data_IF_450307133591
#
_entry.id   IF_450307133591
#
_cell.length_a   1.000
_cell.length_b   1.000
_cell.length_c   1.000
_cell.angle_alpha   90.00
_cell.angle_beta   90.00
_cell.angle_gamma   90.00
#
_symmetry.space_group_name_H-M   'P 1'
#
loop_
_entity.id
_entity.type
_entity.pdbx_description
1 polymer ?
#
# COMPACT_ATOMS: atom_id res chain seq x y z
N UNK A 1 -3.33 -2.83 -12.25
CA UNK A 1 -3.66 -1.74 -11.77
C UNK A 1 -2.50 -1.20 -11.09
N UNK A 2 -2.29 -0.15 -11.20
CA UNK A 2 -0.81 1.03 -10.00
C UNK A 2 -1.39 1.80 -9.33
N UNK A 3 -1.01 2.13 -7.96
CA UNK A 3 -1.37 3.22 -7.00
C UNK A 3 -0.23 3.79 -6.69
N UNK A 4 -0.14 4.88 -6.18
CA UNK A 4 0.94 5.10 -5.05
C UNK A 4 0.32 6.53 -4.26
N UNK A 5 0.86 6.64 -3.05
CA UNK A 5 0.82 7.57 -2.22
C UNK A 5 1.80 7.74 -1.23
N UNK A 6 2.22 8.88 -0.88
CA UNK A 6 2.84 9.60 0.15
C UNK A 6 2.43 9.64 1.49
N UNK A 7 3.48 9.54 2.34
CA UNK A 7 3.17 9.54 3.88
C UNK A 7 4.24 10.55 4.18
N UNK A 8 3.37 11.37 5.11
CA UNK A 8 3.76 12.67 5.69
C UNK A 8 4.62 12.44 6.92
N UNK A 9 4.60 11.11 7.58
CA UNK A 9 5.62 10.49 8.58
C UNK A 9 5.32 8.94 8.74
N UNK A 10 6.30 8.61 9.21
CA UNK A 10 6.69 7.24 8.87
C UNK A 10 6.24 6.63 10.28
N UNK A 11 4.72 6.38 10.45
CA UNK A 11 3.71 6.03 12.18
C UNK A 11 2.63 5.52 11.24
N UNK A 12 2.85 4.38 12.13
CA UNK A 12 1.98 2.92 11.88
C UNK A 12 0.69 3.45 11.31
N UNK A 13 -0.16 4.32 12.07
CA UNK A 13 -1.65 4.79 12.07
C UNK A 13 -2.25 5.43 10.46
N UNK A 14 -0.59 6.24 10.95
CA UNK A 14 -0.42 6.75 9.31
C UNK A 14 -0.32 6.03 8.17
N UNK A 15 0.61 5.51 8.09
CA UNK A 15 0.50 4.20 7.08
C UNK A 15 -0.46 3.49 6.82
N UNK A 16 -1.08 2.92 7.86
CA UNK A 16 -2.59 2.00 7.70
C UNK A 16 -3.69 3.20 6.70
N UNK A 17 -3.64 4.08 7.22
CA UNK A 17 -4.80 5.42 7.10
C UNK A 17 -4.65 5.78 5.20
N UNK A 18 -3.50 6.02 5.22
CA UNK A 18 -3.24 6.42 3.79
C UNK A 18 -2.94 5.09 2.77
N UNK A 19 -2.54 3.82 3.08
CA UNK A 19 -2.39 2.69 2.29
C UNK A 19 -4.13 2.74 1.93
N UNK A 20 -4.90 2.73 2.84
CA UNK A 20 -6.25 2.15 3.18
C UNK A 20 -7.09 3.21 1.93
N UNK A 21 -6.93 4.50 1.97
CA UNK A 21 -7.23 5.76 1.31
C UNK A 21 -6.74 4.90 -0.15
N UNK A 22 -5.40 4.88 -0.52
CA UNK A 22 -5.32 4.48 -2.07
C UNK A 22 -6.00 3.28 -2.45
N UNK A 23 -5.93 2.07 -1.42
CA UNK A 23 -6.36 0.83 -1.97
C UNK A 23 -7.91 0.90 -2.25
N UNK A 24 -8.99 1.71 -1.19
CA UNK A 24 -10.03 1.97 -2.27
C UNK A 24 -10.49 2.79 -2.75
N UNK A 25 -9.64 3.83 -3.22
CA UNK A 25 -9.62 4.89 -4.29
C UNK A 25 -9.58 3.69 -5.93
N UNK A 26 -8.28 3.23 -5.43
CA UNK A 26 -7.77 2.19 -6.47
C UNK A 26 -8.81 0.68 -7.31
N UNK A 27 -10.10 0.22 -6.13
CA UNK A 27 -10.80 -0.52 -6.28
C UNK A 27 -11.75 0.48 -6.91
N UNK A 28 -12.63 0.98 -6.34
CA UNK A 28 -13.56 2.12 -6.35
C UNK A 28 -13.68 2.62 -7.99
N UNK A 29 -12.22 2.86 -8.36
CA UNK A 29 -12.71 3.84 -9.97
C UNK A 29 -12.35 2.42 -10.47
N UNK A 30 -12.08 1.22 -10.66
CA UNK A 30 -11.90 0.37 -11.53
C UNK A 30 -12.79 -0.52 -11.74
N UNK A 31 -13.95 -0.43 -10.86
CA UNK A 31 -14.72 -1.37 -10.18
C UNK A 31 -14.66 -2.86 -9.80
N UNK A 32 -13.27 -2.46 -9.34
CA UNK A 32 -13.00 -4.08 -8.35
C UNK A 32 -13.53 -4.52 -7.39
N UNK A 33 -13.47 -5.50 -7.20
CA UNK A 33 -13.87 -6.64 -5.77
C UNK A 33 -12.91 -7.60 -5.64
N UNK A 34 -12.94 -7.79 -4.07
CA UNK A 34 -11.46 -8.89 -3.36
C UNK A 34 -11.30 -9.77 -4.61
N UNK A 35 -12.60 -10.48 -5.22
CA UNK A 35 -12.39 -11.61 -5.60
C UNK A 35 -11.99 -11.27 -7.34
N UNK A 36 -12.27 -10.29 -7.73
CA UNK A 36 -11.22 -10.02 -8.84
C UNK A 36 -9.42 -9.72 -8.78
N UNK A 37 -9.50 -10.08 -7.77
CA UNK A 37 -7.71 -9.69 -7.23
C UNK A 37 -6.86 -11.06 -7.14
N UNK A 38 -6.00 -11.24 -8.26
CA UNK A 38 -4.94 -12.36 -8.38
C UNK A 38 -3.90 -11.89 -7.04
N UNK A 39 -3.33 -10.87 -7.14
CA UNK A 39 -2.57 -11.03 -5.68
C UNK A 39 -2.11 -8.92 -6.01
N UNK A 40 -1.70 -8.60 -4.39
CA UNK A 40 -0.90 -7.41 -4.27
C UNK A 40 0.05 -6.86 -4.23
N UNK A 41 1.36 -6.26 -4.59
CA UNK A 41 2.27 -6.25 -4.36
C UNK A 41 2.40 -4.76 -4.26
N UNK A 42 2.75 -4.19 -2.65
CA UNK A 42 3.25 -3.35 -2.16
C UNK A 42 5.22 -3.16 -2.52
N UNK A 43 5.16 -1.90 -2.47
CA UNK A 43 6.50 -1.11 -2.55
C UNK A 43 6.27 -0.20 -1.43
N UNK A 44 7.69 -0.30 -0.39
CA UNK A 44 7.93 0.98 0.29
C UNK A 44 9.24 1.72 0.00
N UNK A 45 9.43 2.99 0.51
CA UNK A 45 11.01 3.63 0.20
C UNK A 45 11.79 2.86 0.89
N UNK A 46 12.76 3.17 1.14
CA UNK A 46 13.68 2.73 2.43
C UNK A 46 13.70 3.32 4.06
N UNK A 47 13.20 4.52 3.87
CA UNK A 47 12.77 5.20 5.01
C UNK A 47 11.00 5.41 5.49
N UNK A 48 10.52 4.32 5.70
CA UNK A 48 9.53 3.61 6.31
C UNK A 48 9.62 2.39 7.12
N UNK A 49 9.96 2.02 8.23
CA UNK A 49 9.62 1.08 8.80
C UNK A 49 8.92 0.95 9.87
N UNK A 50 7.54 1.52 9.98
CA UNK A 50 6.84 1.62 11.30
C UNK A 50 5.50 0.81 11.13
N UNK A 51 5.36 0.40 9.97
CA UNK A 51 4.58 -0.61 9.38
C UNK A 51 4.26 -1.60 8.45
N UNK A 52 3.72 -2.44 7.84
CA UNK A 52 3.72 -3.38 6.49
C UNK A 52 2.47 -2.33 6.28
N UNK A 53 2.40 -2.15 4.69
CA UNK A 53 1.44 -1.86 3.96
C UNK A 53 0.27 -2.55 3.64
N UNK A 54 0.61 -3.87 3.46
CA UNK A 54 -0.11 -5.06 3.34
C UNK A 54 -1.63 -5.11 5.19
N UNK A 55 -1.00 -4.67 5.88
CA UNK A 55 -1.68 -4.55 7.31
C UNK A 55 -3.42 -4.05 6.94
N UNK A 56 -3.07 -2.92 5.89
CA UNK A 56 -4.33 -1.61 5.53
C UNK A 56 -4.91 -2.64 4.68
N UNK A 57 -4.76 -3.06 4.05
CA UNK A 57 -5.65 -4.47 2.99
C UNK A 57 -6.25 -5.28 4.20
N UNK A 58 -5.68 -5.95 4.87
CA UNK A 58 -6.60 -6.47 5.82
C UNK A 58 -7.28 -5.82 6.38
N UNK A 59 -7.17 -4.50 6.83
CA UNK A 59 -8.30 -3.87 7.47
C UNK A 59 -9.38 -3.89 6.53
N UNK A 60 -9.74 -3.88 5.15
CA UNK A 60 -10.51 -3.38 4.12
C UNK A 60 -11.21 -4.57 4.01
N UNK A 61 -10.92 -5.94 4.41
CA UNK A 61 -11.74 -7.54 4.51
C UNK A 61 -11.02 -8.37 3.45
N UNK A 62 -9.50 -7.67 2.87
CA UNK A 62 -9.05 -8.44 1.99
C UNK A 62 -8.31 -9.72 2.37
N UNK A 63 -8.80 -10.37 2.84
CA UNK A 63 -8.07 -11.65 3.43
C UNK A 63 -7.74 -12.75 2.78
N UNK A 64 -8.43 -12.99 1.39
CA UNK A 64 -7.76 -14.45 0.67
C UNK A 64 -7.25 -14.22 -0.16
N UNK A 65 -6.55 -13.11 -0.51
CA UNK A 65 -5.78 -12.34 -1.37
C UNK A 65 -4.20 -12.62 -1.06
N UNK A 66 -3.58 -12.83 -1.73
CA UNK A 66 -2.03 -13.13 -2.08
C UNK A 66 -1.30 -11.70 -1.84
N UNK A 67 -0.60 -11.30 -0.80
CA UNK A 67 -0.01 -10.25 -0.50
C UNK A 67 1.24 -10.09 -0.62
N UNK A 68 2.14 -9.20 -0.95
CA UNK A 68 3.33 -9.39 -0.88
C UNK A 68 4.09 -7.54 -0.49
N UNK A 69 5.05 -7.86 0.69
CA UNK A 69 5.55 -6.57 0.78
C UNK A 69 6.89 -6.59 0.31
N UNK A 70 7.75 -5.83 -0.36
CA UNK A 70 8.59 -5.70 -0.91
C UNK A 70 9.46 -4.20 -0.52
N UNK A 71 10.92 -4.21 -0.37
CA UNK A 71 11.39 -2.02 -0.38
C UNK A 71 11.75 -2.48 -1.67
N UNK A 72 11.50 -0.78 -2.50
CA UNK A 72 11.54 -0.17 -3.38
C UNK A 72 13.50 0.06 -3.56
N UNK A 73 13.32 0.65 -4.81
CA UNK A 73 15.09 0.78 -4.92
C UNK A 73 15.44 2.27 -4.22
N UNK A 74 16.62 2.32 -3.56
CA UNK A 74 17.03 3.56 -2.78
C UNK A 74 17.67 4.24 -3.65
N UNK A 75 16.79 5.31 -4.47
CA UNK A 75 17.46 6.09 -6.02
C UNK A 75 17.55 7.58 -4.86
N UNK A 76 18.71 8.30 -5.33
CA UNK A 76 19.46 9.70 -4.95
C UNK A 76 18.34 10.32 -5.39
N UNK A 77 17.58 11.45 -4.78
CA UNK A 77 16.73 12.35 -5.36
C UNK A 77 14.87 12.15 -5.44
N UNK A 78 14.96 10.92 -5.21
CA UNK A 78 13.36 10.11 -5.39
C UNK A 78 12.97 10.64 -4.65
N UNK A 79 11.18 10.45 -4.40
CA UNK A 79 10.16 11.11 -3.59
C UNK A 79 10.28 9.99 -2.35
N UNK A 80 10.88 10.51 -1.13
CA UNK A 80 10.43 9.92 0.11
C UNK A 80 9.46 9.73 0.69
N UNK A 81 8.69 8.78 1.57
CA UNK A 81 8.26 7.87 1.97
C UNK A 81 7.05 7.90 0.94
N UNK A 82 7.19 6.47 0.28
CA UNK A 82 6.10 6.33 -0.79
C UNK A 82 5.92 4.80 -0.67
#
# INVERSE_FOLDING_TARGET
>A
VRGAVQLDEDEAGHMGRRVGELLTAVLDRNELVADDLISIWFTATPDLHSDFPAAAARGLGIVDVPLICAQELDIDGAMPRV
#
